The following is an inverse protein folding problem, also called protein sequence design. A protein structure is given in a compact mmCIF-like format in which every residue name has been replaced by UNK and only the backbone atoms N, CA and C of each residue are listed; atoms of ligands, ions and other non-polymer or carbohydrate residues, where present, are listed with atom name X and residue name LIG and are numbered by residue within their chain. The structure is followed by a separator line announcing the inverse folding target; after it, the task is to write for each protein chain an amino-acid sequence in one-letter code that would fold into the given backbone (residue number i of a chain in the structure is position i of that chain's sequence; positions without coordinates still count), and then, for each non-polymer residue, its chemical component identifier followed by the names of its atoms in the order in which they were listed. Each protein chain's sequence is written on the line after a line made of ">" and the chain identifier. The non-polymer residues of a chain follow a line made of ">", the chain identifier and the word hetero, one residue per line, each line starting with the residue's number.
data_IF_752810672644
#
_entry.id   IF_752810672644
#
_cell.length_a   1.000
_cell.length_b   1.000
_cell.length_c   1.000
_cell.angle_alpha   90.00
_cell.angle_beta   90.00
_cell.angle_gamma   90.00
#
_symmetry.space_group_name_H-M   'P 1'
#
loop_
_entity.id
_entity.type
_entity.pdbx_description
1 polymer ?
#
# COMPACT_ATOMS: atom_id res chain seq x y z
N UNK A 1 -1.98 14.22 -8.16
CA UNK A 1 -1.02 13.35 -7.43
C UNK A 1 -1.98 11.58 -7.78
N UNK A 2 -1.48 10.82 -8.01
CA UNK A 2 -1.97 9.50 -7.97
C UNK A 2 -1.75 8.43 -6.68
N UNK A 3 -2.86 7.93 -6.33
CA UNK A 3 -3.42 6.65 -5.29
C UNK A 3 -3.52 5.58 -5.72
N UNK A 4 -2.67 5.04 -5.63
CA UNK A 4 -2.85 3.49 -6.16
C UNK A 4 -3.62 2.46 -4.70
N UNK A 5 -4.75 1.76 -4.54
CA UNK A 5 -5.26 1.35 -3.51
C UNK A 5 -5.56 -0.64 -3.95
N UNK A 6 -5.53 -1.10 -3.12
CA UNK A 6 -5.38 -2.86 -3.49
C UNK A 6 -6.99 -2.74 -3.06
N UNK A 7 -7.29 -2.63 -2.31
CA UNK A 7 -8.92 -2.47 -1.68
C UNK A 7 -9.97 -2.15 -2.93
N UNK A 8 -11.10 -2.82 -2.74
CA UNK A 8 -12.45 -1.84 -2.88
C UNK A 8 -12.92 -0.40 -2.67
N UNK A 9 -12.24 -0.41 -1.23
CA UNK A 9 -13.18 0.55 0.04
C UNK A 9 -12.08 0.56 1.29
N UNK A 10 -11.15 1.80 1.08
CA UNK A 10 -9.67 2.47 1.73
C UNK A 10 -10.51 3.82 3.00
N UNK A 11 -10.45 3.28 3.64
CA UNK A 11 -9.82 2.60 4.82
C UNK A 11 -11.36 1.86 5.28
N UNK A 12 -10.43 -0.04 5.01
CA UNK A 12 -11.16 -1.05 5.91
C UNK A 12 -11.60 -1.07 7.02
N UNK A 13 -12.75 -1.07 7.30
CA UNK A 13 -13.22 -0.84 8.65
C UNK A 13 -14.15 0.21 9.44
N UNK A 14 -14.07 1.04 8.11
CA UNK A 14 -15.31 2.03 8.21
C UNK A 14 -16.06 2.35 7.77
N UNK A 15 -17.29 3.43 8.18
CA UNK A 15 -18.48 3.72 7.94
C UNK A 15 -18.63 3.50 6.12
N UNK A 16 -19.08 2.49 5.39
CA UNK A 16 -19.21 2.93 4.06
C UNK A 16 -20.02 3.97 3.81
N UNK A 17 -20.49 4.99 4.26
CA UNK A 17 -20.96 6.46 3.27
C UNK A 17 -19.94 7.22 3.95
N UNK A 18 -18.94 7.19 4.52
CA UNK A 18 -18.05 7.92 4.99
C UNK A 18 -16.91 7.83 4.09
N UNK A 19 -16.25 6.50 4.05
CA UNK A 19 -15.35 6.06 2.86
C UNK A 19 -15.86 6.48 1.56
N UNK A 20 -17.13 6.56 1.03
CA UNK A 20 -17.79 6.96 -0.16
C UNK A 20 -17.38 8.54 -0.26
N UNK A 21 -17.25 9.15 0.38
CA UNK A 21 -17.66 10.98 0.42
C UNK A 21 -16.05 11.25 0.16
N UNK A 22 -15.11 10.67 1.12
CA UNK A 22 -14.13 10.99 1.24
C UNK A 22 -13.32 10.48 0.22
N UNK A 23 -14.14 9.55 -0.44
CA UNK A 23 -13.26 9.15 -2.19
C UNK A 23 -13.63 9.68 -3.19
N UNK A 24 -15.15 10.23 -3.39
CA UNK A 24 -15.82 11.35 -3.87
C UNK A 24 -14.59 12.71 -3.93
N UNK A 25 -15.06 12.95 -2.77
CA UNK A 25 -14.05 14.36 -2.03
C UNK A 25 -12.62 14.73 -2.81
N UNK A 26 -12.00 13.45 -2.52
CA UNK A 26 -10.64 12.91 -3.10
C UNK A 26 -9.99 13.26 -4.50
N UNK A 27 -11.24 13.22 -5.07
CA UNK A 27 -11.37 12.72 -6.72
C UNK A 27 -11.80 14.14 -7.15
N UNK A 28 -12.46 14.86 -6.65
CA UNK A 28 -13.16 16.34 -6.72
C UNK A 28 -11.76 17.25 -6.34
N UNK A 29 -10.79 16.38 -5.84
CA UNK A 29 -9.69 18.01 -5.30
C UNK A 29 -8.34 17.50 -7.04
N UNK A 30 -8.81 16.48 -7.63
CA UNK A 30 -7.99 15.92 -8.80
C UNK A 30 -6.87 15.04 -8.61
N UNK A 31 -7.43 15.08 -7.65
CA UNK A 31 -6.22 13.07 -7.08
C UNK A 31 -7.06 11.72 -7.99
N UNK A 32 -5.83 11.35 -8.74
CA UNK A 32 -6.06 10.47 -9.63
C UNK A 32 -5.98 8.51 -8.68
N UNK A 33 -7.31 8.61 -7.98
CA UNK A 33 -7.57 7.50 -7.40
C UNK A 33 -7.90 6.23 -8.05
N UNK A 34 -6.83 5.29 -8.23
CA UNK A 34 -7.31 3.89 -8.42
C UNK A 34 -7.33 2.39 -7.46
N UNK A 35 -8.75 2.95 -7.60
CA UNK A 35 -9.00 1.47 -6.17
C UNK A 35 -9.18 0.06 -7.00
N UNK A 36 -8.81 -0.89 -6.37
CA UNK A 36 -8.55 -2.65 -6.70
C UNK A 36 -7.66 -2.67 -7.70
N UNK A 37 -5.99 -1.74 -7.42
CA UNK A 37 -4.96 -1.39 -7.86
C UNK A 37 -3.79 -1.61 -6.83
N UNK A 38 -3.35 -2.62 -7.24
CA UNK A 38 -2.05 -3.40 -6.41
C UNK A 38 -0.68 -2.52 -7.29
N UNK A 39 0.13 -2.01 -6.24
CA UNK A 39 1.31 -1.40 -6.51
C UNK A 39 2.26 -2.83 -6.60
N UNK A 40 3.23 -2.93 -7.46
CA UNK A 40 3.49 -4.62 -7.58
C UNK A 40 5.31 -4.26 -7.50
N UNK A 41 5.49 -3.09 -8.02
CA UNK A 41 7.10 -2.99 -7.83
C UNK A 41 7.21 -1.17 -8.17
N UNK A 42 8.21 -0.51 -7.75
CA UNK A 42 9.24 0.48 -8.26
C UNK A 42 9.93 0.23 -8.99
N UNK A 43 10.40 1.01 -10.04
CA UNK A 43 11.60 0.83 -11.15
C UNK A 43 12.01 1.84 -10.91
N UNK A 44 13.19 2.08 -11.78
CA UNK A 44 13.81 3.35 -12.00
C UNK A 44 15.05 3.52 -13.28
N UNK A 45 14.53 4.04 -14.08
CA UNK A 45 15.21 3.75 -15.34
C UNK A 45 15.47 5.54 -15.53
N UNK A 46 16.39 5.64 -16.03
CA UNK A 46 16.99 7.45 -16.94
C UNK A 46 16.66 8.25 -15.50
N UNK A 47 17.16 8.11 -14.28
CA UNK A 47 16.44 9.57 -13.25
C UNK A 47 14.99 9.27 -13.03
N UNK A 48 14.23 8.53 -13.51
CA UNK A 48 12.95 8.73 -13.39
C UNK A 48 11.96 7.03 -12.75
N UNK A 49 11.21 7.63 -11.65
CA UNK A 49 10.66 6.46 -10.89
C UNK A 49 9.47 5.67 -12.10
N UNK A 50 9.33 4.81 -12.03
CA UNK A 50 8.21 4.16 -12.80
C UNK A 50 7.71 2.95 -11.60
N UNK A 51 6.55 3.35 -12.11
CA UNK A 51 5.23 2.31 -10.56
C UNK A 51 4.75 1.65 -11.28
N UNK A 52 4.91 0.01 -10.94
CA UNK A 52 4.11 -1.46 -11.88
C UNK A 52 3.09 -1.27 -11.05
N UNK A 53 1.91 -1.21 -11.48
CA UNK A 53 0.87 -1.76 -10.89
C UNK A 53 -0.16 -2.59 -11.72
N UNK A 54 -0.81 -3.62 -10.68
CA UNK A 54 -1.58 -4.29 -11.22
C UNK A 54 -3.09 -4.24 -10.69
N UNK A 55 -4.19 -4.24 -12.03
CA UNK A 55 -5.52 -4.06 -11.67
C UNK A 55 -6.34 -5.01 -12.75
N UNK A 56 -7.02 -5.93 -12.29
CA UNK A 56 -7.70 -6.93 -13.14
C UNK A 56 -6.96 -7.62 -13.73
N UNK A 57 -6.08 -7.93 -13.35
CA UNK A 57 -5.04 -9.12 -14.26
C UNK A 57 -3.86 -8.64 -14.88
N UNK A 58 -4.62 -6.94 -15.40
CA UNK A 58 -3.53 -6.24 -16.22
C UNK A 58 -2.35 -5.72 -15.67
N UNK A 59 -1.19 -5.42 -16.15
CA UNK A 59 0.05 -4.78 -16.08
C UNK A 59 -0.17 -3.50 -16.32
N UNK A 60 0.31 -2.28 -15.20
CA UNK A 60 0.29 -0.46 -16.01
C UNK A 60 1.51 -0.31 -15.18
N UNK A 61 2.30 0.76 -16.22
CA UNK A 61 3.40 1.30 -16.13
C UNK A 61 2.99 3.37 -15.70
N UNK A 62 3.37 3.20 -14.34
CA UNK A 62 2.93 4.69 -14.29
C UNK A 62 4.34 5.54 -13.70
N UNK A 63 4.35 6.33 -15.09
CA UNK A 63 6.02 7.67 -14.53
C UNK A 63 5.55 8.37 -13.13
N UNK A 64 6.32 8.38 -12.75
CA UNK A 64 6.45 8.72 -11.27
C UNK A 64 7.91 9.88 -11.02
N UNK A 65 7.72 10.94 -10.25
CA UNK A 65 9.00 11.83 -9.93
C UNK A 65 9.33 11.44 -8.53
N UNK A 66 8.13 10.50 -7.48
CA UNK A 66 8.29 10.22 -6.49
C UNK A 66 7.18 9.27 -5.93
N UNK A 67 7.78 8.04 -5.28
CA UNK A 67 6.95 6.92 -4.78
C UNK A 67 6.84 6.91 -3.38
N UNK A 68 5.78 6.96 -2.57
CA UNK A 68 5.34 6.64 -1.41
C UNK A 68 4.52 5.27 -1.28
N UNK A 69 4.99 4.65 -0.07
CA UNK A 69 4.18 3.49 0.66
C UNK A 69 3.38 3.80 1.69
N UNK A 70 2.30 4.10 1.41
CA UNK A 70 1.73 3.76 2.71
C UNK A 70 1.36 2.91 3.42
N UNK A 71 1.91 2.82 4.69
CA UNK A 71 1.39 1.47 5.44
C UNK A 71 1.21 1.50 6.50
N UNK A 72 0.13 1.11 7.08
CA UNK A 72 -0.62 0.99 8.47
C UNK A 72 0.60 0.05 9.45
N UNK A 73 0.37 0.89 10.41
CA UNK A 73 1.43 -0.27 11.68
C UNK A 73 0.89 -1.06 11.88
N UNK A 74 2.03 -2.90 11.53
CA UNK A 74 1.88 -3.84 11.49
C UNK A 74 1.92 -3.73 13.65
N UNK A 75 0.54 -4.21 14.07
CA UNK A 75 1.20 -4.65 15.42
C UNK A 75 2.48 -5.76 15.91
N UNK A 76 3.19 -5.15 16.68
CA UNK A 76 4.30 -6.06 16.94
C UNK A 76 3.80 -6.07 18.59
N UNK A 77 3.70 -7.63 18.46
CA UNK A 77 4.12 -8.64 19.19
C UNK A 77 4.90 -8.36 20.08
N UNK A 78 5.46 -7.69 21.87
CA UNK A 78 6.58 -7.83 21.78
C UNK A 78 6.23 -9.27 23.13
N UNK A 79 6.62 -10.20 23.05
CA UNK A 79 7.18 -10.97 23.73
C UNK A 79 7.77 -10.52 24.77
N UNK A 80 7.01 -10.27 25.68
CA UNK A 80 7.53 -10.12 27.27
C UNK A 80 8.15 -11.16 27.81
N UNK A 81 9.34 -11.82 27.18
CA UNK A 81 10.12 -13.50 27.86
C UNK A 81 10.95 -12.72 29.09
N UNK A 82 9.99 -13.03 30.42
CA UNK A 82 10.33 -12.91 31.69
C UNK A 82 11.66 -14.32 31.22
N UNK A 83 13.32 -14.10 30.42
CA UNK A 83 13.86 -15.12 30.64
C UNK A 83 14.10 -16.15 31.77
N UNK A 84 13.70 -17.06 30.74
CA UNK A 84 14.59 -18.45 31.00
C UNK A 84 14.32 -19.29 29.75
N UNK A 85 15.70 -19.24 29.21
CA UNK A 85 16.58 -20.54 28.60
C UNK A 85 16.27 -20.54 27.16
N UNK A 86 16.65 -20.35 26.00
CA UNK A 86 17.26 -21.39 25.14
C UNK A 86 16.29 -21.90 24.22
N UNK A 87 16.30 -21.43 23.33
CA UNK A 87 16.41 -22.17 21.36
C UNK A 87 16.56 -21.57 20.30
N UNK A 88 16.93 -22.07 19.65
CA UNK A 88 17.53 -21.14 17.82
C UNK A 88 16.32 -20.97 16.85
N UNK A 89 16.50 -19.60 16.26
CA UNK A 89 17.14 -19.52 15.23
C UNK A 89 16.04 -20.07 13.93
N UNK A 90 15.34 -19.79 12.93
CA UNK A 90 15.61 -19.42 11.74
C UNK A 90 14.80 -18.55 11.14
N UNK A 91 15.20 -17.53 10.08
CA UNK A 91 14.53 -16.24 9.16
C UNK A 91 14.24 -16.48 8.17
N UNK A 92 13.10 -15.67 7.76
CA UNK A 92 12.74 -15.98 6.39
C UNK A 92 11.87 -14.62 5.75
N UNK A 93 12.10 -13.88 5.04
CA UNK A 93 11.85 -13.09 4.00
C UNK A 93 11.75 -13.49 2.86
N UNK A 94 10.27 -13.48 2.41
CA UNK A 94 10.23 -13.69 0.85
C UNK A 94 8.76 -12.37 0.76
#
# INVERSE_FOLDING_TARGET
>A
VTILHRGKRPPEGFDPDLVDMLCHRTRSLGIDLHLTTEATAVEEEDGRLRVIARAGGEERRLPADLAVRGRAPVPRKISTSRRRASSATNAGWR
#
